data_IF_533668664888
#
_entry.id   IF_533668664888
#
_cell.length_a   1.000
_cell.length_b   1.000
_cell.length_c   1.000
_cell.angle_alpha   90.00
_cell.angle_beta   90.00
_cell.angle_gamma   90.00
#
_symmetry.space_group_name_H-M   'P 1'
#
loop_
_entity.id
_entity.type
_entity.pdbx_description
1 polymer ?
#
# COMPACT_ATOMS: atom_id res chain seq x y z
N UNK A 1 5.32 8.97 -23.63
CA UNK A 1 5.24 9.89 -22.35
C UNK A 1 4.87 9.14 -21.26
N UNK A 2 5.72 8.89 -20.54
CA UNK A 2 5.36 8.21 -18.69
C UNK A 2 4.79 9.61 -17.78
N UNK A 3 3.63 8.76 -17.11
CA UNK A 3 2.76 9.60 -16.39
C UNK A 3 3.25 10.38 -15.07
N UNK A 4 4.57 9.46 -14.56
CA UNK A 4 5.82 10.24 -13.98
C UNK A 4 6.10 10.93 -14.54
N UNK A 5 6.50 11.26 -16.01
CA UNK A 5 7.41 12.57 -16.33
C UNK A 5 6.32 14.10 -16.26
N UNK A 6 4.88 13.83 -16.08
CA UNK A 6 4.21 14.83 -16.53
C UNK A 6 4.41 16.16 -14.66
N UNK A 7 4.33 15.63 -13.92
CA UNK A 7 5.19 16.86 -12.78
C UNK A 7 6.70 17.22 -12.78
N UNK A 8 7.23 16.42 -13.56
CA UNK A 8 9.22 16.75 -13.52
C UNK A 8 9.38 17.97 -14.55
N UNK A 9 9.96 18.75 -13.56
CA UNK A 9 10.45 19.86 -14.19
C UNK A 9 11.88 20.30 -14.57
N UNK A 10 12.53 18.93 -15.05
CA UNK A 10 13.31 18.11 -15.80
C UNK A 10 13.30 16.99 -16.35
N UNK A 11 13.54 16.77 -17.48
CA UNK A 11 13.19 15.87 -18.53
C UNK A 11 14.47 14.25 -18.11
N UNK A 12 15.08 14.77 -16.92
CA UNK A 12 16.06 13.48 -16.01
C UNK A 12 14.77 12.88 -14.93
N UNK A 13 14.09 13.35 -13.96
CA UNK A 13 13.59 13.45 -13.15
C UNK A 13 12.98 11.84 -12.95
N UNK A 14 12.85 11.09 -14.16
CA UNK A 14 12.45 9.53 -13.82
C UNK A 14 13.44 8.93 -13.37
N UNK A 15 14.96 9.37 -14.03
CA UNK A 15 15.81 8.44 -13.58
C UNK A 15 16.21 8.61 -12.23
N UNK A 16 15.50 8.99 -11.17
CA UNK A 16 15.69 9.34 -9.96
C UNK A 16 14.81 8.20 -8.92
N UNK A 17 13.78 7.54 -9.88
CA UNK A 17 12.88 6.29 -10.08
C UNK A 17 13.25 5.36 -10.13
N UNK A 18 14.08 5.05 -11.02
CA UNK A 18 14.68 3.52 -11.49
C UNK A 18 15.52 3.23 -10.02
N UNK A 19 16.61 3.57 -9.40
CA UNK A 19 17.28 3.77 -7.91
C UNK A 19 16.30 3.33 -7.06
N UNK A 20 15.70 4.39 -6.97
CA UNK A 20 14.72 4.46 -5.62
C UNK A 20 13.91 3.45 -5.64
N UNK A 21 12.76 3.02 -6.70
CA UNK A 21 11.96 1.72 -6.49
C UNK A 21 12.47 0.50 -5.79
N UNK A 22 13.82 0.04 -6.33
CA UNK A 22 14.57 -1.31 -5.94
C UNK A 22 15.12 -0.82 -4.65
N UNK A 23 15.74 -0.04 -4.41
CA UNK A 23 16.32 -0.02 -2.83
C UNK A 23 15.50 0.31 -1.85
N UNK A 24 14.07 1.05 -1.91
CA UNK A 24 13.34 1.09 -0.83
C UNK A 24 12.43 -0.09 -0.95
N UNK A 25 11.84 -1.19 -2.21
CA UNK A 25 11.30 -2.31 -2.40
C UNK A 25 12.39 -3.79 -1.79
N UNK A 26 13.65 -3.53 -1.39
CA UNK A 26 14.58 -4.51 -0.97
C UNK A 26 14.78 -4.64 0.49
N UNK A 27 14.74 -3.23 0.98
CA UNK A 27 14.26 -2.80 2.53
C UNK A 27 13.37 -3.42 3.10
N UNK A 28 12.06 -2.80 2.66
CA UNK A 28 11.16 -3.21 3.10
C UNK A 28 10.64 -5.10 3.21
N UNK A 29 11.14 -5.48 1.82
CA UNK A 29 11.21 -6.94 1.54
C UNK A 29 11.98 -7.58 2.61
N UNK A 30 12.72 -7.42 3.12
CA UNK A 30 14.17 -7.59 4.46
C UNK A 30 13.59 -7.47 5.52
N UNK A 31 12.58 -6.30 5.81
CA UNK A 31 12.03 -6.33 7.49
C UNK A 31 10.92 -7.26 7.12
N UNK A 32 10.46 -7.53 6.18
CA UNK A 32 9.15 -8.53 5.49
C UNK A 32 9.74 -10.26 6.15
N UNK A 33 10.82 -10.39 5.48
CA UNK A 33 11.49 -11.53 6.10
C UNK A 33 11.82 -11.90 7.31
N UNK A 34 12.31 -10.46 7.97
CA UNK A 34 12.59 -10.77 9.44
C UNK A 34 11.55 -11.17 10.53
N UNK A 35 10.81 -10.48 10.01
CA UNK A 35 9.10 -10.62 10.67
C UNK A 35 8.35 -11.84 10.68
N UNK A 36 8.44 -12.83 9.34
CA UNK A 36 8.10 -14.06 9.23
C UNK A 36 9.00 -15.01 9.69
N UNK A 37 10.45 -14.79 9.46
CA UNK A 37 11.45 -15.49 10.44
C UNK A 37 11.29 -15.55 11.53
N UNK A 38 11.08 -14.62 12.69
CA UNK A 38 10.61 -14.46 13.90
C UNK A 38 9.39 -14.86 14.34
N UNK A 39 7.98 -15.08 13.35
CA UNK A 39 7.05 -15.00 13.41
C UNK A 39 7.25 -17.12 13.27
N UNK A 40 8.04 -17.45 12.65
CA UNK A 40 8.39 -19.55 12.93
C UNK A 40 9.29 -19.82 13.90
N UNK A 41 9.90 -18.83 14.46
CA UNK A 41 10.28 -18.85 16.05
C UNK A 41 9.66 -18.86 17.12
N UNK A 42 9.10 -17.61 17.17
CA UNK A 42 8.01 -17.28 18.20
C UNK A 42 6.98 -18.15 18.86
N UNK A 43 6.28 -18.95 17.40
CA UNK A 43 5.54 -19.68 17.03
C UNK A 43 4.93 -20.54 16.76
N UNK A 44 5.94 -21.35 15.99
CA UNK A 44 6.26 -22.60 15.31
C UNK A 44 5.39 -23.14 14.14
N UNK A 45 4.61 -21.53 13.37
CA UNK A 45 3.94 -22.07 12.87
C UNK A 45 4.32 -20.89 11.82
N UNK A 46 4.04 -21.13 10.22
CA UNK A 46 4.36 -20.41 8.85
C UNK A 46 3.25 -19.75 8.56
N UNK A 47 3.86 -18.38 9.62
CA UNK A 47 3.11 -17.75 9.29
C UNK A 47 3.44 -16.33 8.43
N UNK A 48 2.67 -16.25 7.17
CA UNK A 48 3.38 -15.93 5.69
C UNK A 48 2.94 -14.23 5.81
N UNK A 49 2.16 -13.50 6.84
CA UNK A 49 1.52 -12.52 6.50
C UNK A 49 1.74 -11.79 8.10
N UNK A 50 2.11 -10.46 7.79
CA UNK A 50 1.82 -9.72 9.37
C UNK A 50 0.54 -9.59 9.74
N UNK A 51 -0.39 -9.15 9.44
CA UNK A 51 -1.93 -9.35 10.02
C UNK A 51 -2.11 -10.59 10.48
N UNK A 52 -1.76 -11.63 10.18
CA UNK A 52 -2.32 -12.91 10.35
C UNK A 52 -1.20 -13.13 11.81
N UNK A 53 -0.08 -12.52 12.22
CA UNK A 53 0.73 -12.40 13.56
C UNK A 53 0.15 -11.63 14.37
N UNK A 54 -1.28 -10.96 14.29
CA UNK A 54 -1.78 -10.09 15.31
C UNK A 54 -2.16 -10.74 16.26
N UNK A 55 -3.07 -11.33 15.88
CA UNK A 55 -4.07 -12.51 17.13
C UNK A 55 -3.11 -13.46 17.92
N UNK A 56 -1.80 -13.61 17.97
CA UNK A 56 -1.10 -14.25 18.47
C UNK A 56 -0.31 -13.63 19.73
N UNK A 57 -0.85 -12.01 19.44
CA UNK A 57 -0.12 -10.76 20.51
C UNK A 57 -1.04 -10.90 21.82
N UNK A 58 -1.90 -11.85 22.09
CA UNK A 58 -2.37 -11.55 23.55
C UNK A 58 -2.82 -11.95 24.49
N UNK A 59 -0.83 -12.02 24.77
CA UNK A 59 -0.61 -12.44 26.47
C UNK A 59 -0.46 -11.33 27.35
N UNK A 60 -0.52 -9.98 27.36
CA UNK A 60 -0.52 -8.61 28.10
C UNK A 60 -1.38 -7.51 27.51
N UNK A 61 -2.15 -7.10 28.78
CA UNK A 61 -3.22 -6.04 28.38
C UNK A 61 -2.23 -4.68 27.41
N UNK A 62 -0.91 -4.45 27.12
CA UNK A 62 0.28 -3.37 26.27
C UNK A 62 0.22 -4.60 24.85
N UNK A 63 0.34 -5.69 24.96
CA UNK A 63 0.46 -6.19 23.78
C UNK A 63 -0.70 -6.31 22.95
N UNK A 64 -2.09 -5.95 23.28
CA UNK A 64 -3.57 -6.14 22.53
C UNK A 64 -3.41 -4.46 22.14
N UNK A 65 -3.11 -3.32 23.23
CA UNK A 65 -2.36 -2.21 22.63
C UNK A 65 -1.88 -2.11 20.93
N UNK A 66 -0.75 -2.36 21.33
CA UNK A 66 0.27 -2.59 20.30
C UNK A 66 -0.49 -3.58 18.55
N UNK A 67 -0.91 -4.65 19.20
CA UNK A 67 -2.06 -5.34 18.05
C UNK A 67 -3.14 -4.34 17.50
N UNK A 68 -3.19 -3.36 18.03
CA UNK A 68 -4.40 -2.60 17.51
C UNK A 68 -4.00 -1.61 16.96
N UNK A 69 -2.61 -0.74 17.17
CA UNK A 69 -1.95 0.09 16.32
C UNK A 69 -1.38 -0.18 15.50
N UNK A 70 -0.75 -1.43 14.87
CA UNK A 70 -0.06 -2.08 13.84
C UNK A 70 -0.97 -2.95 12.94
N UNK A 71 -2.15 -2.92 13.17
CA UNK A 71 -3.42 -3.29 12.64
C UNK A 71 -3.90 -1.91 11.80
N UNK A 72 -4.26 -1.11 12.75
CA UNK A 72 -4.24 0.22 11.95
C UNK A 72 -3.34 0.94 11.46
N UNK A 73 -2.16 0.58 11.37
CA UNK A 73 -0.93 1.02 10.58
C UNK A 73 -1.02 0.32 9.46
N UNK A 74 -1.25 -0.89 9.69
CA UNK A 74 -1.14 -2.32 8.25
C UNK A 74 -2.50 -1.35 7.27
N UNK A 75 -3.84 -0.90 8.13
CA UNK A 75 -4.97 -0.46 7.02
C UNK A 75 -4.42 1.05 6.57
N UNK A 76 -3.69 1.39 7.09
CA UNK A 76 -3.25 2.84 6.38
C UNK A 76 -2.01 2.69 5.34
N UNK A 77 -1.47 1.74 5.17
CA UNK A 77 -0.39 1.75 4.54
C UNK A 77 -0.91 0.65 3.18
N UNK A 78 -2.07 0.25 3.19
CA UNK A 78 -2.65 -0.81 2.30
C UNK A 78 -3.23 0.55 1.21
N UNK A 79 -4.10 1.25 2.16
CA UNK A 79 -4.80 2.90 1.58
C UNK A 79 -4.26 3.50 0.73
N UNK A 80 -2.86 4.04 1.18
CA UNK A 80 -1.88 4.84 1.01
C UNK A 80 -0.97 4.42 -0.20
N UNK A 81 -0.71 2.73 -0.35
CA UNK A 81 -0.46 2.30 -1.46
C UNK A 81 -1.38 2.16 -2.82
N UNK A 82 -2.85 1.68 -2.69
CA UNK A 82 -3.74 1.77 -3.31
C UNK A 82 -4.54 3.28 -4.09
N UNK A 83 -4.03 3.73 -2.84
CA UNK A 83 -4.63 5.27 -3.41
C UNK A 83 -3.15 6.02 -4.64
N UNK A 84 -1.83 5.58 -3.97
CA UNK A 84 -0.70 6.24 -5.04
C UNK A 84 -0.74 4.89 -5.94
N UNK A 85 -0.97 4.11 -6.09
CA UNK A 85 -0.96 3.18 -7.28
C UNK A 85 -1.86 3.04 -8.23
N UNK A 86 -3.16 3.04 -7.98
CA UNK A 86 -3.97 2.34 -8.78
C UNK A 86 -5.31 3.98 -8.59
N UNK A 87 -5.05 4.68 -7.51
CA UNK A 87 -6.58 5.49 -7.82
C UNK A 87 -6.22 7.10 -8.66
N UNK A 88 -4.80 7.42 -8.46
CA UNK A 88 -4.06 8.54 -9.64
C UNK A 88 -4.41 8.56 -10.78
N UNK A 89 -3.78 7.44 -11.77
CA UNK A 89 -3.66 6.46 -13.27
C UNK A 89 -5.00 6.70 -13.69
N UNK A 90 -5.68 6.22 -12.84
CA UNK A 90 -7.36 5.63 -12.75
C UNK A 90 -8.26 7.03 -13.01
N UNK A 91 -8.11 7.82 -12.28
CA UNK A 91 -8.49 9.30 -11.78
C UNK A 91 -7.96 10.34 -13.12
N UNK A 92 -7.15 9.81 -13.52
CA UNK A 92 -7.06 10.15 -15.14
C UNK A 92 -7.38 9.86 -16.16
N UNK A 93 -7.67 8.26 -16.37
CA UNK A 93 -8.05 7.85 -17.13
C UNK A 93 -9.60 7.89 -17.14
N UNK A 94 -10.29 7.89 -15.93
CA UNK A 94 -12.01 8.41 -15.76
C UNK A 94 -12.60 9.92 -16.90
N UNK A 95 -11.28 10.90 -16.42
CA UNK A 95 -11.09 12.08 -17.45
C UNK A 95 -11.70 12.09 -19.05
N UNK A 96 -10.71 10.65 -19.41
CA UNK A 96 -10.97 10.52 -21.03
C UNK A 96 -12.57 9.98 -21.41
N UNK A 97 -13.08 9.32 -20.66
CA UNK A 97 -14.27 8.88 -20.62
C UNK A 97 -15.74 9.78 -20.97
N UNK A 98 -15.39 10.53 -19.46
CA UNK A 98 -16.41 11.47 -19.81
C UNK A 98 -16.09 12.94 -18.74
N UNK A 99 -15.56 14.02 -19.76
CA UNK A 99 -14.82 14.93 -18.88
C UNK A 99 -15.65 16.10 -18.40
N UNK A 100 -17.12 15.99 -18.59
CA UNK A 100 -18.09 16.82 -17.94
C UNK A 100 -18.61 16.50 -16.69
N UNK A 101 -18.46 15.49 -16.42
CA UNK A 101 -18.60 14.53 -15.16
C UNK A 101 -18.05 14.18 -14.16
N UNK A 102 -16.59 13.78 -14.87
CA UNK A 102 -15.85 12.96 -13.44
C UNK A 102 -15.02 13.47 -13.43
N UNK A 103 -14.35 14.35 -12.48
CA UNK A 103 -13.15 15.13 -12.49
C UNK A 103 -12.03 14.13 -11.63
N UNK A 104 -10.98 14.49 -11.98
CA UNK A 104 -9.74 13.29 -11.12
C UNK A 104 -10.20 13.16 -9.87
N UNK A 105 -10.67 14.20 -8.59
CA UNK A 105 -10.69 13.73 -7.27
C UNK A 105 -12.25 12.82 -7.22
N UNK A 106 -12.90 12.92 -8.58
CA UNK A 106 -14.57 12.05 -7.97
C UNK A 106 -14.04 10.92 -8.55
N UNK A 107 -13.00 10.52 -9.62
CA UNK A 107 -12.55 9.67 -10.19
C UNK A 107 -11.59 8.48 -9.27
N UNK A 108 -10.80 8.93 -8.51
CA UNK A 108 -10.05 9.06 -7.73
C UNK A 108 -11.18 7.83 -6.61
N UNK A 109 -12.12 8.84 -5.81
CA UNK A 109 -12.87 8.50 -4.90
C UNK A 109 -13.80 7.14 -5.40
N UNK A 110 -14.30 7.08 -6.93
CA UNK A 110 -14.88 6.13 -7.37
C UNK A 110 -13.82 4.76 -7.29
N UNK A 111 -12.69 4.96 -7.49
CA UNK A 111 -11.96 3.34 -7.77
C UNK A 111 -11.48 2.98 -6.37
N UNK A 112 -11.42 3.97 -5.30
CA UNK A 112 -11.18 3.94 -3.69
C UNK A 112 -12.47 2.58 -3.48
N UNK A 113 -13.49 3.33 -3.72
CA UNK A 113 -14.46 2.91 -3.34
C UNK A 113 -15.26 1.44 -4.19
N UNK A 114 -14.95 1.42 -5.32
CA UNK A 114 -14.70 -0.04 -6.07
C UNK A 114 -13.74 -0.65 -6.31
N UNK A 115 -12.55 -0.05 -5.33
CA UNK A 115 -11.39 -1.30 -5.12
C UNK A 115 -11.47 -2.13 -3.76
N UNK A 116 -11.98 -1.07 -3.22
CA UNK A 116 -11.84 -1.95 -1.56
C UNK A 116 -13.60 -2.42 -1.65
N UNK A 117 -14.89 -1.92 -2.13
CA UNK A 117 -15.68 -2.65 -2.40
C UNK A 117 -15.85 -4.04 -3.12
N UNK A 118 -15.15 -3.99 -4.67
CA UNK A 118 -15.47 -5.14 -5.56
C UNK A 118 -14.21 -6.63 -5.53
N UNK A 119 -13.11 -6.13 -4.55
CA UNK A 119 -12.24 -6.62 -4.32
C UNK A 119 -12.08 -7.60 -3.24
N UNK A 120 -12.96 -8.04 -2.34
CA UNK A 120 -13.17 -8.76 -1.59
C UNK A 120 -14.45 -9.53 -2.02
N UNK A 121 -13.41 -11.13 -1.93
CA UNK A 121 -13.89 -12.31 -1.30
C UNK A 121 -13.33 -11.99 0.31
#
# INVERSE_FOLDING_TARGET
MSDFSRFSKRTRGQWAQSPTIPILTALFSVLGLAVVGAGRVLYNQDISSLVAMLPYWHTTGGSRFLAFCCACLWLLVQISCDLSANSGPFGHDTMAIRPRWLNVRRGSMLCLCLGTWAMVP
#
